data_IF_793895264684
#
_entry.id   IF_793895264684
#
_cell.length_a   1.000
_cell.length_b   1.000
_cell.length_c   1.000
_cell.angle_alpha   90.00
_cell.angle_beta   90.00
_cell.angle_gamma   90.00
#
_symmetry.space_group_name_H-M   'P 1'
#
loop_
_entity.id
_entity.type
_entity.pdbx_description
1 polymer ?
#
# COMPACT_ATOMS: atom_id res chain seq x y z
N UNK A 1 69.50 -21.10 -43.29
CA UNK A 1 69.00 -21.84 -42.53
C UNK A 1 68.26 -20.77 -41.45
N UNK A 2 66.76 -21.34 -41.76
CA UNK A 2 65.50 -20.89 -41.14
C UNK A 2 65.07 -21.02 -39.71
N UNK A 3 65.16 -20.47 -39.07
CA UNK A 3 64.13 -20.56 -37.60
C UNK A 3 63.68 -19.11 -37.26
N UNK A 4 61.95 -19.10 -37.49
CA UNK A 4 60.99 -19.42 -35.95
C UNK A 4 61.28 -18.91 -34.95
N UNK A 5 60.33 -18.26 -33.90
CA UNK A 5 59.84 -18.14 -33.63
C UNK A 5 57.99 -17.31 -33.61
N UNK A 6 57.02 -17.29 -34.14
CA UNK A 6 55.90 -16.19 -34.11
C UNK A 6 55.54 -16.81 -32.25
N UNK A 7 55.35 -15.66 -31.88
CA UNK A 7 54.35 -16.02 -30.47
C UNK A 7 52.59 -15.92 -31.11
N UNK A 8 51.83 -16.88 -30.61
CA UNK A 8 50.56 -16.68 -30.82
C UNK A 8 49.81 -16.53 -29.12
N UNK A 9 49.30 -15.39 -29.09
CA UNK A 9 48.76 -14.54 -27.55
C UNK A 9 47.20 -15.31 -27.99
N UNK A 10 46.39 -16.33 -27.66
CA UNK A 10 45.24 -16.72 -27.46
C UNK A 10 45.00 -16.34 -26.25
N UNK A 11 43.62 -15.43 -27.00
CA UNK A 11 43.01 -14.93 -25.85
C UNK A 11 41.69 -15.53 -25.67
N UNK A 12 41.28 -16.23 -24.45
CA UNK A 12 40.03 -16.38 -24.37
C UNK A 12 39.50 -15.58 -23.47
N UNK A 13 37.96 -15.13 -24.45
CA UNK A 13 36.85 -14.19 -24.12
C UNK A 13 36.22 -15.27 -23.30
N UNK A 14 35.69 -15.02 -21.87
CA UNK A 14 34.64 -15.21 -21.24
C UNK A 14 33.26 -14.29 -21.58
N UNK A 15 32.34 -15.48 -22.41
CA UNK A 15 31.21 -15.03 -22.39
C UNK A 15 30.38 -15.20 -21.12
N UNK A 16 30.22 -13.74 -20.66
CA UNK A 16 29.10 -14.00 -19.97
C UNK A 16 27.69 -14.01 -20.28
N UNK A 17 26.94 -15.50 -19.56
CA UNK A 17 25.90 -15.11 -20.17
C UNK A 17 25.17 -14.95 -18.82
N UNK A 18 24.54 -13.35 -19.07
CA UNK A 18 23.06 -12.59 -18.48
C UNK A 18 21.98 -13.44 -18.56
N UNK A 19 21.23 -13.94 -17.44
CA UNK A 19 20.15 -14.53 -17.39
C UNK A 19 19.55 -13.21 -17.52
N UNK A 20 17.85 -13.33 -18.49
CA UNK A 20 16.79 -12.16 -18.29
C UNK A 20 16.68 -12.28 -17.17
N UNK A 21 16.53 -10.99 -16.28
CA UNK A 21 15.57 -10.91 -15.61
C UNK A 21 14.38 -10.41 -15.81
N UNK A 22 13.36 -11.69 -15.47
CA UNK A 22 11.85 -10.85 -15.89
C UNK A 22 11.45 -9.55 -15.53
N UNK A 23 10.83 -9.00 -16.30
CA UNK A 23 10.33 -7.53 -15.29
C UNK A 23 9.53 -7.37 -14.17
N UNK A 24 9.71 -7.34 -12.97
CA UNK A 24 9.13 -7.40 -11.79
C UNK A 24 8.07 -6.36 -11.82
N UNK A 25 6.74 -6.33 -12.69
CA UNK A 25 5.88 -5.60 -12.45
C UNK A 25 5.79 -5.14 -11.12
N UNK A 26 5.63 -3.81 -11.17
CA UNK A 26 5.63 -3.08 -9.46
C UNK A 26 3.82 -2.87 -9.63
N UNK A 27 3.10 -4.03 -9.70
CA UNK A 27 1.30 -4.34 -9.98
C UNK A 27 1.11 -3.37 -8.70
N UNK A 28 0.58 -1.87 -9.09
CA UNK A 28 -0.25 -1.26 -7.98
C UNK A 28 -1.70 -1.60 -7.19
N UNK A 29 -1.76 -2.27 -6.21
CA UNK A 29 -2.63 -3.12 -5.94
C UNK A 29 -3.33 -1.78 -4.86
N UNK A 30 -4.85 -1.62 -5.28
CA UNK A 30 -5.58 -0.62 -4.59
C UNK A 30 -6.46 -1.59 -3.86
N UNK A 31 -6.39 -1.95 -2.63
CA UNK A 31 -7.84 -2.25 -1.58
C UNK A 31 -8.78 -2.24 -1.90
N UNK A 32 -9.90 -2.71 -2.03
CA UNK A 32 -11.10 -1.75 -2.07
C UNK A 32 -12.10 -2.08 -0.65
N UNK A 33 -12.03 -0.96 0.13
CA UNK A 33 -12.94 -0.36 1.32
C UNK A 33 -14.35 -1.15 1.36
N UNK A 34 -14.93 -1.98 2.09
CA UNK A 34 -15.84 -2.39 2.10
C UNK A 34 -16.73 -1.86 3.66
N UNK A 35 -16.09 -1.24 4.51
CA UNK A 35 -16.41 -0.99 5.22
C UNK A 35 -15.20 0.82 6.05
N UNK A 36 -16.05 1.40 6.94
CA UNK A 36 -17.43 2.34 6.18
C UNK A 36 -18.26 2.34 4.88
N UNK A 37 -19.60 2.12 5.17
CA UNK A 37 -20.63 1.84 4.09
C UNK A 37 -21.27 3.73 3.94
N UNK A 38 -21.42 3.91 2.88
CA UNK A 38 -21.42 5.60 2.75
C UNK A 38 -22.86 5.65 4.09
N UNK A 39 -22.59 7.10 4.88
CA UNK A 39 -23.54 7.73 5.47
C UNK A 39 -23.35 6.97 7.06
N UNK A 40 -22.38 6.14 7.18
CA UNK A 40 -21.61 5.62 8.39
C UNK A 40 -21.20 6.91 9.84
N UNK A 41 -21.98 6.29 11.22
CA UNK A 41 -21.43 7.64 11.81
C UNK A 41 -20.81 6.73 12.99
N UNK A 42 -19.34 7.67 12.99
CA UNK A 42 -18.45 7.14 14.32
C UNK A 42 -18.92 8.03 15.44
N UNK A 43 -18.79 7.49 16.53
CA UNK A 43 -18.61 8.18 17.68
C UNK A 43 -17.14 8.36 18.10
N UNK A 44 -16.39 9.76 18.85
CA UNK A 44 -15.31 9.91 18.98
C UNK A 44 -15.02 8.46 20.44
N UNK A 45 -13.92 8.40 20.50
CA UNK A 45 -13.51 7.35 21.60
C UNK A 45 -14.12 6.25 21.51
N UNK A 46 -14.86 5.56 20.32
CA UNK A 46 -15.39 4.60 19.77
C UNK A 46 -14.44 3.78 18.98
N UNK A 47 -14.61 2.21 19.19
CA UNK A 47 -14.08 1.18 18.45
C UNK A 47 -14.72 1.18 17.10
N UNK A 48 -13.83 1.25 16.05
CA UNK A 48 -14.37 1.08 15.06
C UNK A 48 -13.69 0.07 14.13
N UNK A 49 -14.38 -0.67 12.93
CA UNK A 49 -13.46 -1.60 12.23
C UNK A 49 -13.53 -1.09 10.63
N UNK A 50 -12.46 -0.71 10.16
CA UNK A 50 -12.45 -0.68 8.52
C UNK A 50 -11.96 -2.04 7.69
N UNK A 51 -12.67 -2.29 6.60
CA UNK A 51 -12.71 -3.68 6.35
C UNK A 51 -12.74 -3.57 4.73
N UNK A 52 -11.88 -4.43 4.27
CA UNK A 52 -11.53 -4.42 2.76
C UNK A 52 -11.54 -5.78 2.15
N UNK A 53 -11.37 -5.73 0.61
CA UNK A 53 -11.35 -6.99 -0.08
C UNK A 53 -10.10 -7.42 -0.24
N UNK A 54 -9.83 -9.39 -0.05
CA UNK A 54 -8.60 -9.36 -0.35
C UNK A 54 -8.45 -10.25 -1.13
N UNK A 55 -9.31 -10.61 -1.91
CA UNK A 55 -9.41 -11.74 -3.39
C UNK A 55 -8.83 -11.40 -4.49
N UNK A 56 -7.80 -10.40 -4.25
CA UNK A 56 -6.73 -10.26 -5.62
C UNK A 56 -5.52 -9.58 -4.81
N UNK A 57 -5.22 -9.92 -3.73
CA UNK A 57 -3.89 -9.71 -3.34
C UNK A 57 -3.30 -10.16 -4.23
N UNK A 58 -1.68 -9.54 -5.04
CA UNK A 58 -0.76 -9.82 -5.97
C UNK A 58 -0.21 -10.71 -4.60
N UNK A 59 0.21 -12.06 -5.27
CA UNK A 59 1.93 -12.74 -4.54
C UNK A 59 2.69 -11.94 -3.67
N UNK A 60 3.45 -11.06 -4.48
CA UNK A 60 4.62 -9.91 -3.80
C UNK A 60 3.55 -8.92 -3.19
N UNK A 61 3.11 -9.05 -2.57
CA UNK A 61 1.91 -8.00 -1.00
C UNK A 61 1.65 -9.10 -0.20
N UNK A 62 1.39 -10.28 -0.67
CA UNK A 62 1.00 -10.74 0.47
C UNK A 62 1.32 -10.68 2.23
N UNK A 63 2.75 -10.80 1.61
CA UNK A 63 3.36 -9.97 3.86
C UNK A 63 3.32 -8.65 3.77
N UNK A 64 3.09 -7.75 2.96
CA UNK A 64 3.08 -6.16 3.10
C UNK A 64 2.00 -5.55 4.60
N UNK A 65 2.23 -4.44 4.74
CA UNK A 65 1.91 -4.55 5.79
C UNK A 65 1.31 -2.54 5.83
N UNK A 66 -0.06 -2.73 6.35
CA UNK A 66 -0.71 -1.29 6.00
C UNK A 66 -1.05 -0.10 6.82
N UNK A 67 -1.49 0.84 6.59
CA UNK A 67 -1.46 2.23 7.55
C UNK A 67 -3.11 2.86 6.89
N UNK A 68 -3.79 2.92 8.16
CA UNK A 68 -5.11 3.45 7.90
C UNK A 68 -4.97 4.75 8.36
N UNK A 69 -5.55 6.06 7.45
CA UNK A 69 -5.48 7.57 7.24
C UNK A 69 -6.78 7.65 7.76
N UNK A 70 -7.10 9.18 8.47
CA UNK A 70 -8.47 9.37 8.34
C UNK A 70 -8.08 11.13 7.01
N UNK A 71 -8.89 11.20 7.00
CA UNK A 71 -9.62 11.82 6.08
C UNK A 71 -10.89 12.87 6.01
N UNK A 72 -10.39 13.90 4.94
CA UNK A 72 -11.79 14.34 4.65
C UNK A 72 -12.26 14.94 3.37
N UNK A 73 -13.03 14.84 2.75
CA UNK A 73 -13.41 15.41 1.12
C UNK A 73 -13.87 16.64 1.38
N UNK A 74 -12.94 17.45 0.99
CA UNK A 74 -13.34 19.30 0.40
C UNK A 74 -12.13 19.73 -0.26
N UNK A 75 -13.00 20.62 -1.42
CA UNK A 75 -12.24 20.60 -2.59
C UNK A 75 -12.02 19.91 -3.25
N UNK A 76 -12.29 18.70 -3.73
CA UNK A 76 -11.79 17.31 -4.24
C UNK A 76 -10.51 16.60 -3.78
N UNK A 77 -10.09 17.30 -2.59
CA UNK A 77 -8.80 17.01 -1.88
C UNK A 77 -9.23 16.27 -0.71
N UNK A 78 -8.43 15.23 -0.44
CA UNK A 78 -8.87 13.84 0.68
C UNK A 78 -8.47 14.93 1.94
N UNK A 79 -7.37 15.05 2.36
CA UNK A 79 -6.90 16.37 3.30
C UNK A 79 -6.24 15.16 4.64
N UNK A 80 -5.65 14.43 4.21
CA UNK A 80 -5.58 13.17 4.79
C UNK A 80 -4.43 13.56 6.21
N UNK A 81 -4.96 13.34 7.30
CA UNK A 81 -3.88 13.54 8.77
C UNK A 81 -2.85 12.35 8.50
N UNK A 82 -1.82 12.58 7.75
CA UNK A 82 -0.13 11.94 7.86
C UNK A 82 0.36 11.69 8.85
N UNK A 83 -0.26 12.83 10.04
CA UNK A 83 0.79 12.81 11.38
C UNK A 83 -0.02 12.17 11.78
N UNK A 84 -1.17 11.33 12.28
CA UNK A 84 -1.77 10.58 13.36
C UNK A 84 -2.65 9.47 12.69
N UNK A 85 -1.56 8.69 11.90
CA UNK A 85 -2.40 7.80 11.53
C UNK A 85 -3.46 6.76 12.33
N UNK A 86 -4.71 5.96 12.20
CA UNK A 86 -5.51 5.43 12.85
C UNK A 86 -5.06 4.19 13.73
N UNK A 87 -3.97 3.61 12.61
CA UNK A 87 -3.60 2.17 12.56
C UNK A 87 -2.92 2.10 12.02
N UNK A 88 -1.69 1.33 12.04
CA UNK A 88 -0.65 1.14 11.53
C UNK A 88 0.19 -0.53 11.45
N UNK A 89 0.76 -1.00 10.68
CA UNK A 89 1.57 -1.95 10.68
C UNK A 89 0.63 -3.31 10.83
N UNK A 90 -0.07 -3.22 10.33
CA UNK A 90 -1.37 -4.54 10.25
C UNK A 90 -1.61 -5.53 9.01
N UNK A 91 -0.97 -6.34 8.89
CA UNK A 91 -1.00 -7.32 7.31
C UNK A 91 -2.35 -6.97 6.63
N UNK A 92 -1.72 -7.05 5.51
CA UNK A 92 -3.19 -6.06 4.84
C UNK A 92 -3.89 -7.68 3.66
N UNK A 93 -3.12 -8.39 4.45
CA UNK A 93 -3.76 -10.10 4.03
C UNK A 93 -4.83 -10.15 5.18
N UNK A 94 -5.10 -9.40 5.94
CA UNK A 94 -6.18 -9.41 7.62
C UNK A 94 -7.24 -9.21 6.51
N UNK A 95 -7.94 -8.54 5.69
CA UNK A 95 -8.84 -8.15 5.02
C UNK A 95 -9.70 -6.89 6.33
N UNK A 96 -9.51 -6.59 7.26
CA UNK A 96 -9.72 -5.91 8.03
C UNK A 96 -8.53 -5.10 9.90
N UNK A 97 -9.23 -4.09 9.98
CA UNK A 97 -8.44 -3.42 11.16
C UNK A 97 -9.65 -2.70 11.79
N UNK A 98 -9.01 -3.28 13.39
CA UNK A 98 -9.86 -2.51 14.26
C UNK A 98 -9.07 -1.35 14.95
N UNK A 99 -9.51 -0.61 15.38
CA UNK A 99 -8.85 0.90 16.22
C UNK A 99 -9.77 1.53 16.99
N UNK A 100 -9.50 2.49 17.78
CA UNK A 100 -10.31 3.70 18.42
C UNK A 100 -10.10 4.77 17.99
N UNK A 101 -11.50 5.38 17.47
CA UNK A 101 -11.46 6.64 16.67
C UNK A 101 -10.62 7.65 18.21
N UNK A 102 -9.93 8.74 17.80
CA UNK A 102 -9.07 9.28 18.84
C UNK A 102 -10.50 10.37 19.19
N UNK A 103 -10.35 10.94 20.27
CA UNK A 103 -11.10 11.58 21.23
C UNK A 103 -11.34 13.36 20.66
N UNK A 104 -9.98 13.42 20.29
CA UNK A 104 -10.07 14.93 19.88
C UNK A 104 -9.41 14.91 18.37
N UNK A 105 -10.52 13.84 17.73
CA UNK A 105 -11.48 13.94 15.95
C UNK A 105 -11.79 15.21 16.53
N UNK A 106 -11.92 15.96 15.03
CA UNK A 106 -13.26 16.79 14.60
C UNK A 106 -14.22 16.44 14.24
N UNK A 107 -15.18 17.03 14.27
CA UNK A 107 -16.53 16.11 14.11
C UNK A 107 -17.06 16.68 12.96
N UNK A 108 -17.35 16.07 11.69
CA UNK A 108 -17.62 16.44 10.24
C UNK A 108 -18.47 15.46 10.05
N UNK A 109 -19.21 16.06 8.83
CA UNK A 109 -20.08 14.94 7.98
C UNK A 109 -19.52 14.51 6.64
N UNK A 110 -17.67 14.77 6.61
CA UNK A 110 -16.91 14.19 5.02
C UNK A 110 -15.94 13.59 5.53
N UNK A 111 -16.34 12.88 6.60
CA UNK A 111 -14.97 12.39 6.84
C UNK A 111 -15.26 10.88 5.72
N UNK A 112 -13.61 10.56 5.49
CA UNK A 112 -13.36 9.44 4.87
C UNK A 112 -12.17 8.93 5.42
N UNK A 113 -11.77 7.83 5.29
CA UNK A 113 -10.58 6.84 5.43
C UNK A 113 -10.06 6.16 4.23
N UNK A 114 -8.53 6.13 4.63
CA UNK A 114 -7.77 5.83 3.35
C UNK A 114 -6.61 4.77 3.67
N UNK A 115 -6.96 3.54 2.77
CA UNK A 115 -6.04 2.60 3.07
C UNK A 115 -4.80 2.41 2.42
N UNK A 116 -3.60 2.56 2.90
CA UNK A 116 -2.10 2.85 2.36
C UNK A 116 -1.65 1.85 2.58
N UNK A 117 -0.97 0.98 1.53
CA UNK A 117 -0.25 -0.50 1.66
C UNK A 117 1.04 -0.14 0.26
N UNK A 118 0.22 -0.25 -0.59
CA UNK A 118 0.66 -0.10 -1.70
C UNK A 118 0.41 0.77 -3.02
N UNK A 119 -0.95 1.14 -2.74
CA UNK A 119 -1.49 2.26 -3.56
C UNK A 119 -3.04 2.94 -2.92
N UNK A 120 -2.78 4.11 -2.39
CA UNK A 120 -4.36 4.55 -1.57
C UNK A 120 -5.57 3.82 -2.37
N UNK A 121 -6.56 3.66 -0.94
CA UNK A 121 -8.13 3.73 -1.70
C UNK A 121 -9.06 4.27 -0.31
N UNK A 122 -9.47 5.20 -0.54
CA UNK A 122 -10.59 5.56 -0.28
C UNK A 122 -11.92 5.24 0.07
N UNK A 123 -12.64 5.41 1.13
CA UNK A 123 -13.59 4.38 1.55
C UNK A 123 -14.83 5.90 1.40
N UNK A 124 -15.79 5.36 0.87
CA UNK A 124 -17.00 6.15 1.27
C UNK A 124 -17.11 7.47 2.13
N UNK A 125 -17.89 8.20 2.08
CA UNK A 125 -18.20 9.36 3.35
C UNK A 125 -18.60 8.79 4.31
N UNK A 126 -19.03 9.46 5.44
CA UNK A 126 -19.08 9.47 6.82
C UNK A 126 -19.22 10.67 7.39
N UNK A 127 -19.58 10.30 8.63
CA UNK A 127 -19.72 11.41 9.64
C UNK A 127 -18.84 11.07 11.40
N UNK A 128 -18.25 12.08 11.72
CA UNK A 128 -17.79 11.62 12.90
C UNK A 128 -18.50 13.15 13.87
N UNK A 129 -18.59 12.56 15.01
CA UNK A 129 -19.54 13.37 16.19
C UNK A 129 -19.45 12.96 17.33
#
# INVERSE_FOLDING_TARGET
MFSLVSALMLALSYVAIAAPLAPVELLAWSPTITCPAAGARWGRGSVQIVSWKTDNIPEEKQNSTGILMLGYLENKSENLDIKNPLAFDFPISSGSVSFTVPQNTSARSNAIVVLIGDSGNASPQFTIF
#
